data_IF_564189828528
#
_entry.id   IF_564189828528
#
_cell.length_a   1.000
_cell.length_b   1.000
_cell.length_c   1.000
_cell.angle_alpha   90.00
_cell.angle_beta   90.00
_cell.angle_gamma   90.00
#
_symmetry.space_group_name_H-M   'P 1'
#
loop_
_entity.id
_entity.type
_entity.pdbx_description
1 polymer ?
#
# COMPACT_ATOMS: atom_id res chain seq x y z
N UNK A 1 10.27 13.81 -11.63
CA UNK A 1 9.83 14.33 -9.71
C UNK A 1 9.30 15.58 -9.82
N UNK A 2 7.97 16.10 -9.45
CA UNK A 2 7.51 17.07 -9.26
C UNK A 2 7.95 18.16 -8.11
N UNK A 3 7.96 19.32 -8.57
CA UNK A 3 8.84 20.64 -7.84
C UNK A 3 8.07 20.56 -6.38
N UNK A 4 8.69 20.65 -5.30
CA UNK A 4 8.60 20.96 -4.03
C UNK A 4 7.26 21.96 -3.52
N UNK A 5 7.96 23.65 -4.70
CA UNK A 5 6.84 24.37 -4.82
C UNK A 5 5.39 23.90 -5.40
N UNK A 6 5.64 22.76 -6.41
CA UNK A 6 4.13 22.60 -6.65
C UNK A 6 2.87 22.32 -6.08
N UNK A 7 3.89 21.37 -4.92
CA UNK A 7 2.60 21.00 -3.60
C UNK A 7 2.32 21.44 -3.21
N UNK A 8 3.80 22.59 -3.01
CA UNK A 8 2.37 23.36 -2.22
C UNK A 8 1.30 24.91 -2.54
N UNK A 9 1.11 25.14 -4.11
CA UNK A 9 0.67 25.75 -4.92
C UNK A 9 -0.39 24.77 -4.84
N UNK A 10 -0.62 23.48 -4.41
CA UNK A 10 -1.60 22.79 -4.92
C UNK A 10 -2.25 22.74 -3.05
N UNK A 11 -1.55 22.97 -2.20
CA UNK A 11 -1.98 22.70 -1.14
C UNK A 11 -1.15 21.22 -0.02
N UNK A 12 -0.84 20.92 -0.98
CA UNK A 12 0.00 19.47 -0.30
C UNK A 12 1.74 19.57 0.15
N UNK A 13 2.03 18.88 1.13
CA UNK A 13 3.02 18.75 1.11
C UNK A 13 3.66 17.21 0.49
N UNK A 14 5.58 18.11 -0.02
CA UNK A 14 6.30 16.74 -0.40
C UNK A 14 6.87 16.07 0.76
N UNK A 15 6.72 14.70 0.32
CA UNK A 15 7.55 13.61 1.69
C UNK A 15 6.54 13.83 2.57
N UNK A 16 5.74 13.85 2.54
CA UNK A 16 5.19 13.86 3.64
C UNK A 16 3.42 12.36 3.87
N UNK A 17 3.13 11.47 4.67
CA UNK A 17 2.68 10.37 4.85
C UNK A 17 1.09 11.24 5.10
N UNK A 18 0.01 10.62 3.84
CA UNK A 18 -0.86 11.14 4.32
C UNK A 18 -2.17 9.52 4.63
N UNK A 19 -2.94 9.83 5.25
CA UNK A 19 -3.82 8.66 5.40
C UNK A 19 -5.22 8.57 4.43
N UNK A 20 -5.36 7.45 3.55
CA UNK A 20 -6.74 7.51 2.88
C UNK A 20 -7.40 6.99 3.50
N UNK A 21 -8.89 7.68 3.42
CA UNK A 21 -9.93 7.74 4.22
C UNK A 21 -11.31 6.84 3.68
N UNK A 22 -11.48 6.85 2.31
CA UNK A 22 -12.80 6.43 1.49
C UNK A 22 -12.27 6.78 -0.21
N UNK A 23 -12.92 6.71 -0.75
CA UNK A 23 -13.14 6.17 -2.16
C UNK A 23 -14.59 6.67 -2.60
N UNK A 24 -14.53 7.18 -3.77
CA UNK A 24 -16.52 7.60 -4.10
C UNK A 24 -16.40 7.76 -5.71
N UNK A 25 -16.98 6.94 -6.14
CA UNK A 25 -17.20 6.78 -8.02
C UNK A 25 -18.94 7.64 -7.90
N UNK A 26 -18.83 8.62 -8.57
CA UNK A 26 -20.40 8.87 -9.04
C UNK A 26 -21.08 7.85 -9.81
N UNK A 27 -22.57 8.15 -9.98
CA UNK A 27 -23.24 7.12 -10.26
C UNK A 27 -23.40 6.99 -11.72
N UNK A 28 -22.72 7.89 -12.40
CA UNK A 28 -22.53 8.05 -14.04
C UNK A 28 -21.12 7.88 -14.50
N UNK A 29 -20.66 7.47 -13.39
CA UNK A 29 -19.09 7.25 -13.67
C UNK A 29 -17.65 8.37 -13.92
N UNK A 30 -18.48 9.95 -14.17
CA UNK A 30 -17.99 10.97 -14.29
C UNK A 30 -16.51 11.40 -13.23
N UNK A 31 -16.95 11.11 -11.87
CA UNK A 31 -16.19 11.77 -10.99
C UNK A 31 -15.62 10.10 -10.34
N UNK A 32 -14.09 10.22 -9.96
CA UNK A 32 -13.86 9.63 -8.95
C UNK A 32 -12.82 10.30 -8.40
N UNK A 33 -13.64 10.09 -6.78
CA UNK A 33 -12.76 10.96 -5.16
C UNK A 33 -12.61 10.16 -4.75
N UNK A 34 -11.23 10.71 -4.18
CA UNK A 34 -10.34 9.91 -3.23
C UNK A 34 -10.65 10.89 -1.91
N UNK A 35 -10.71 10.46 -0.53
CA UNK A 35 -10.55 11.38 0.64
C UNK A 35 -9.23 11.33 1.27
N UNK A 36 -8.89 12.05 1.56
CA UNK A 36 -7.36 12.11 1.96
C UNK A 36 -7.50 12.68 3.18
N UNK A 37 -6.65 12.58 4.65
CA UNK A 37 -6.28 13.09 5.83
C UNK A 37 -4.72 13.49 6.14
N UNK A 38 -4.75 15.02 6.23
CA UNK A 38 -3.44 14.72 6.90
C UNK A 38 -2.83 14.93 8.37
N UNK A 39 -2.21 14.33 8.87
CA UNK A 39 -2.20 14.02 10.07
C UNK A 39 -1.85 15.11 11.30
N UNK A 40 -1.19 16.18 10.62
CA UNK A 40 -0.07 17.28 11.28
C UNK A 40 -0.96 18.54 11.49
N UNK A 41 -2.05 18.84 10.50
CA UNK A 41 -2.77 20.06 10.69
C UNK A 41 -3.86 20.11 9.49
N UNK A 42 -4.76 20.73 9.63
CA UNK A 42 -5.57 21.22 8.90
C UNK A 42 -5.39 22.79 7.54
N UNK A 43 -4.02 22.98 7.88
CA UNK A 43 -3.80 24.20 7.22
C UNK A 43 -3.00 23.98 5.56
N UNK A 44 -2.74 22.47 5.27
CA UNK A 44 -1.90 22.02 4.16
C UNK A 44 -3.29 21.03 3.92
N UNK A 45 -4.56 21.18 3.02
CA UNK A 45 -5.13 20.66 2.48
C UNK A 45 -5.16 20.88 1.01
N UNK A 46 -5.68 20.03 0.09
CA UNK A 46 -5.82 20.34 -0.92
C UNK A 46 -7.05 21.42 -1.30
N UNK A 47 -6.28 22.79 -2.27
CA UNK A 47 -7.40 23.92 -2.80
C UNK A 47 -7.29 23.30 -4.18
N UNK A 48 -7.61 22.66 -4.95
CA UNK A 48 -8.07 22.10 -6.08
C UNK A 48 -9.40 21.76 -6.55
N UNK A 49 -9.90 21.33 -7.43
CA UNK A 49 -10.78 20.65 -7.85
C UNK A 49 -11.48 19.70 -6.85
N UNK A 50 -12.46 19.82 -6.06
CA UNK A 50 -13.14 18.98 -5.29
C UNK A 50 -12.55 19.25 -3.81
N UNK A 51 -12.17 20.32 -3.54
CA UNK A 51 -11.45 21.10 -2.18
C UNK A 51 -12.42 21.40 -1.33
N UNK A 52 -12.88 21.36 -0.25
CA UNK A 52 -13.70 22.33 0.92
C UNK A 52 -14.67 23.35 -0.01
N UNK A 53 -13.98 24.30 -0.09
CA UNK A 53 -14.37 25.59 -0.86
C UNK A 53 -14.73 25.60 -2.17
N UNK A 54 -14.40 24.46 -3.11
CA UNK A 54 -14.66 24.41 -4.41
C UNK A 54 -16.30 24.88 -5.10
N UNK A 55 -16.62 25.66 -6.01
CA UNK A 55 -17.79 25.24 -6.58
C UNK A 55 -18.32 24.17 -7.28
N UNK A 56 -17.60 23.64 -7.62
CA UNK A 56 -17.81 21.79 -8.53
C UNK A 56 -18.89 21.38 -7.27
N UNK A 57 -18.45 21.49 -6.14
CA UNK A 57 -19.64 20.82 -5.25
C UNK A 57 -21.56 21.48 -5.37
N UNK A 58 -21.85 22.45 -5.92
CA UNK A 58 -22.58 23.55 -6.22
C UNK A 58 -23.23 22.96 -7.59
N UNK A 59 -22.60 22.49 -8.43
CA UNK A 59 -22.94 21.75 -9.57
C UNK A 59 -23.63 20.73 -9.34
N UNK A 60 -23.03 19.96 -8.29
CA UNK A 60 -23.17 18.19 -7.62
C UNK A 60 -23.16 18.32 -6.56
N UNK A 61 -24.94 18.94 -6.64
CA UNK A 61 -25.46 18.84 -4.94
C UNK A 61 -25.72 17.77 -4.64
N UNK A 62 -25.91 16.73 -5.50
CA UNK A 62 -26.02 14.76 -5.00
C UNK A 62 -24.60 14.31 -4.00
N UNK A 63 -23.41 14.65 -4.51
CA UNK A 63 -22.84 14.24 -4.33
C UNK A 63 -22.08 15.53 -2.92
N UNK A 64 -22.05 16.60 -2.54
CA UNK A 64 -22.04 17.74 -1.82
C UNK A 64 -22.92 17.45 -0.89
N UNK A 65 -24.14 16.40 -0.84
CA UNK A 65 -24.76 15.92 0.38
C UNK A 65 -24.40 14.91 0.95
N UNK A 66 -24.03 13.71 -0.05
CA UNK A 66 -23.51 12.41 0.07
C UNK A 66 -22.16 12.53 0.64
N UNK A 67 -21.30 13.35 0.27
CA UNK A 67 -19.91 13.23 0.95
C UNK A 67 -19.41 14.88 1.56
N UNK A 68 -20.04 15.50 1.46
CA UNK A 68 -19.69 16.51 2.76
C UNK A 68 -21.41 16.74 3.90
N UNK A 69 -21.27 15.78 4.35
CA UNK A 69 -22.77 15.48 5.41
C UNK A 69 -21.85 16.26 6.74
N UNK A 70 -20.76 15.75 6.99
CA UNK A 70 -19.70 16.04 8.21
C UNK A 70 -19.31 17.15 8.33
N UNK A 71 -20.41 18.15 9.51
CA UNK A 71 -19.34 19.45 9.88
C UNK A 71 -18.14 19.48 10.07
N UNK A 72 -17.64 19.22 9.11
CA UNK A 72 -15.56 19.56 8.87
C UNK A 72 -15.20 20.70 9.40
N UNK A 73 -14.11 20.60 10.62
CA UNK A 73 -13.45 21.68 11.19
C UNK A 73 -12.60 21.89 10.09
N UNK A 74 -11.94 22.86 9.40
CA UNK A 74 -10.57 23.05 8.76
C UNK A 74 -9.48 22.46 9.51
N UNK A 75 -9.60 22.37 10.27
CA UNK A 75 -8.63 21.89 10.99
C UNK A 75 -8.45 20.20 11.32
N UNK A 76 -9.15 19.59 10.94
CA UNK A 76 -9.30 17.66 10.97
C UNK A 76 -8.14 17.73 10.26
N UNK A 77 -7.82 18.04 8.61
CA UNK A 77 -7.01 17.97 8.04
C UNK A 77 -7.61 17.00 6.57
N UNK A 78 -8.69 16.45 6.64
CA UNK A 78 -9.11 15.75 5.58
C UNK A 78 -10.11 16.35 4.60
N UNK A 79 -9.76 16.27 3.16
CA UNK A 79 -10.24 16.67 2.19
C UNK A 79 -10.21 15.48 1.18
N UNK A 80 -11.04 15.87 0.08
CA UNK A 80 -11.53 15.47 -1.39
C UNK A 80 -10.74 15.37 -1.85
N UNK A 81 -10.36 14.54 -3.21
CA UNK A 81 -9.68 15.62 -4.27
C UNK A 81 -9.92 14.75 -5.54
N UNK A 82 -9.69 14.77 -6.71
CA UNK A 82 -10.15 13.66 -7.58
C UNK A 82 -8.92 12.84 -7.95
N UNK A 83 -9.13 11.57 -7.93
CA UNK A 83 -8.36 10.62 -8.31
C UNK A 83 -7.33 10.84 -8.60
N UNK A 84 -7.48 11.29 -10.39
CA UNK A 84 -6.27 11.32 -11.15
C UNK A 84 -5.08 12.51 -10.60
N UNK A 85 -5.89 13.60 -10.07
CA UNK A 85 -4.68 14.68 -9.39
C UNK A 85 -3.80 13.47 -7.92
N UNK A 86 -4.97 12.46 -7.53
CA UNK A 86 -4.32 11.80 -6.38
C UNK A 86 -2.59 10.92 -7.05
N UNK A 87 -3.17 10.35 -8.06
CA UNK A 87 -2.22 9.73 -9.30
C UNK A 87 -1.06 10.63 -9.72
N UNK A 88 -1.43 11.88 -9.93
CA UNK A 88 -0.30 12.72 -10.29
C UNK A 88 0.92 13.08 -8.94
N UNK A 89 0.25 13.54 -7.96
CA UNK A 89 0.83 13.92 -6.57
C UNK A 89 1.43 12.23 -5.93
N UNK A 90 0.91 11.35 -5.76
CA UNK A 90 0.96 10.55 -4.82
C UNK A 90 2.16 9.28 -5.47
N UNK A 91 3.02 8.88 -4.91
CA UNK A 91 3.70 7.88 -5.73
C UNK A 91 3.53 6.52 -4.84
N UNK A 92 3.29 6.43 -3.91
CA UNK A 92 3.62 5.71 -3.24
C UNK A 92 2.00 5.37 -2.26
N UNK A 93 1.26 4.06 -1.92
CA UNK A 93 -0.01 4.00 -1.38
C UNK A 93 0.46 2.21 -0.27
N UNK A 94 0.17 2.58 1.13
CA UNK A 94 0.57 1.88 2.25
C UNK A 94 -0.46 0.92 2.20
N UNK A 95 -0.95 -0.02 2.44
CA UNK A 95 -2.46 -1.03 2.45
C UNK A 95 -2.03 -2.21 3.49
N UNK A 96 -2.78 -1.94 4.65
CA UNK A 96 -2.42 -2.98 6.16
C UNK A 96 -4.03 -3.89 5.70
N UNK A 97 -3.36 -4.53 4.88
CA UNK A 97 -4.33 -5.90 5.12
C UNK A 97 -4.85 -6.25 6.61
N UNK A 98 -5.84 -6.49 6.88
CA UNK A 98 -6.51 -6.96 7.70
C UNK A 98 -7.45 -8.30 7.04
N UNK A 99 -6.87 -9.83 7.69
CA UNK A 99 -7.93 -10.63 7.12
C UNK A 99 -8.31 -11.56 7.98
N UNK A 100 -8.92 -11.34 8.91
CA UNK A 100 -9.34 -11.94 10.15
C UNK A 100 -9.84 -13.60 10.10
N UNK A 101 -10.24 -13.89 8.88
CA UNK A 101 -10.88 -15.36 8.39
C UNK A 101 -9.64 -16.45 7.98
N UNK A 102 -8.63 -15.64 7.63
CA UNK A 102 -7.24 -16.26 7.44
C UNK A 102 -6.49 -17.20 8.46
N UNK A 103 -5.93 -18.23 8.11
CA UNK A 103 -4.85 -18.97 9.57
C UNK A 103 -3.32 -17.86 8.94
N UNK A 104 -2.78 -17.79 9.63
CA UNK A 104 -1.63 -17.02 9.76
C UNK A 104 -0.54 -17.84 9.93
N UNK A 105 0.56 -18.28 9.50
CA UNK A 105 2.10 -18.87 10.46
C UNK A 105 3.19 -17.31 9.58
N UNK A 106 4.15 -17.44 10.88
CA UNK A 106 5.33 -16.62 10.43
C UNK A 106 6.47 -17.51 11.17
N UNK A 107 7.30 -17.47 10.19
CA UNK A 107 8.58 -18.26 10.73
C UNK A 107 9.01 -17.16 10.30
N UNK A 108 10.89 -16.93 10.65
CA UNK A 108 11.46 -16.25 10.86
C UNK A 108 13.24 -16.78 10.94
N UNK A 109 13.71 -16.49 9.60
CA UNK A 109 15.14 -17.52 9.41
C UNK A 109 15.91 -16.37 9.05
N UNK A 110 18.37 -16.67 8.91
CA UNK A 110 18.72 -15.91 9.01
C UNK A 110 19.12 -16.31 7.41
N UNK A 111 19.11 -15.28 6.09
CA UNK A 111 19.72 -15.59 5.04
C UNK A 111 21.16 -15.41 4.75
N UNK A 112 21.94 -16.29 4.53
CA UNK A 112 23.12 -15.64 4.11
C UNK A 112 23.60 -16.21 2.42
N UNK A 113 23.87 -15.32 1.90
CA UNK A 113 23.93 -15.00 0.10
C UNK A 113 25.23 -15.41 -0.28
N UNK A 114 25.91 -15.10 0.60
CA UNK A 114 27.44 -15.46 0.15
C UNK A 114 27.87 -17.20 0.46
N UNK A 115 26.35 -17.82 1.05
CA UNK A 115 26.65 -19.55 1.10
C UNK A 115 25.79 -20.03 0.34
N UNK A 116 25.02 -19.49 -0.94
CA UNK A 116 24.39 -20.06 -1.69
C UNK A 116 23.10 -20.83 -0.79
N UNK A 117 22.61 -20.81 0.48
CA UNK A 117 21.53 -20.78 1.26
C UNK A 117 20.40 -20.39 0.84
N UNK A 118 19.52 -21.28 0.36
CA UNK A 118 17.85 -21.32 0.21
C UNK A 118 17.46 -22.04 1.30
N UNK A 119 16.26 -21.32 2.10
CA UNK A 119 15.51 -21.75 2.97
C UNK A 119 13.96 -22.07 2.26
N UNK A 120 13.56 -23.43 2.34
CA UNK A 120 12.57 -23.86 1.72
C UNK A 120 11.80 -24.19 2.82
N UNK A 121 10.40 -24.08 2.16
CA UNK A 121 9.29 -24.68 2.89
C UNK A 121 8.19 -25.48 2.33
N UNK A 122 7.46 -26.39 3.13
CA UNK A 122 6.74 -27.25 1.79
C UNK A 122 5.65 -27.26 2.35
N UNK A 123 4.42 -26.93 1.54
CA UNK A 123 3.02 -26.43 1.68
C UNK A 123 2.21 -27.32 1.21
N UNK A 124 1.42 -28.11 1.82
CA UNK A 124 0.49 -29.60 1.35
C UNK A 124 -0.74 -29.12 1.07
N UNK A 125 -1.27 -28.33 -0.10
CA UNK A 125 -2.74 -27.72 -0.11
C UNK A 125 -3.72 -28.85 -1.09
N UNK A 126 -4.60 -29.14 0.64
CA UNK A 126 -5.40 -30.39 -0.26
C UNK A 126 -6.31 -30.32 -0.91
N UNK A 127 -7.44 -29.10 -0.85
CA UNK A 127 -8.15 -28.12 -1.36
C UNK A 127 -7.84 -27.37 -2.28
N UNK A 128 -8.64 -26.54 -2.95
CA UNK A 128 -8.68 -24.62 -3.60
C UNK A 128 -8.27 -23.73 -2.30
N UNK A 129 -7.62 -23.48 -2.13
CA UNK A 129 -7.02 -22.47 -1.14
C UNK A 129 -6.05 -21.34 -1.58
N UNK A 130 -6.76 -20.41 -0.96
CA UNK A 130 -6.06 -18.91 -1.62
C UNK A 130 -4.66 -18.81 -0.30
N UNK A 131 -3.96 -18.25 -1.36
CA UNK A 131 -2.47 -17.95 -0.34
C UNK A 131 -1.80 -16.30 -0.48
N UNK A 132 -1.60 -16.57 0.69
CA UNK A 132 -0.72 -14.56 0.65
C UNK A 132 0.77 -14.86 1.34
N UNK A 133 1.98 -14.68 -0.05
CA UNK A 133 3.26 -15.33 0.94
C UNK A 133 3.74 -14.00 0.82
N UNK A 134 4.42 -13.37 1.80
CA UNK A 134 5.02 -11.70 2.46
C UNK A 134 5.49 -12.59 2.73
N UNK A 135 7.16 -11.89 2.23
CA UNK A 135 8.65 -11.92 3.02
C UNK A 135 8.96 -10.84 3.01
N UNK A 136 9.69 -10.23 4.06
CA UNK A 136 10.35 -8.91 5.18
C UNK A 136 11.64 -9.20 5.57
N UNK A 137 12.05 -7.92 5.55
CA UNK A 137 13.21 -8.10 6.58
C UNK A 137 12.89 -7.49 7.63
N UNK A 138 13.56 -7.90 8.82
CA UNK A 138 13.59 -8.05 10.45
C UNK A 138 14.27 -6.07 9.83
N UNK A 139 14.55 -5.17 10.39
CA UNK A 139 15.38 -3.86 10.22
C UNK A 139 15.59 -3.88 12.40
N UNK A 140 16.36 -3.40 12.46
CA UNK A 140 16.53 -3.05 14.46
C UNK A 140 16.33 -1.28 14.47
N UNK A 141 15.96 -1.14 15.50
CA UNK A 141 15.36 0.35 15.15
C UNK A 141 16.52 1.58 15.10
N UNK A 142 18.06 1.25 15.01
CA UNK A 142 18.98 1.97 15.15
C UNK A 142 19.48 2.33 13.59
N UNK A 143 19.71 0.84 12.89
CA UNK A 143 20.18 1.32 11.06
C UNK A 143 19.29 1.76 10.02
N UNK A 144 19.08 3.24 10.39
CA UNK A 144 18.13 4.22 9.88
C UNK A 144 18.88 4.13 8.37
N UNK A 145 20.34 3.74 8.08
CA UNK A 145 20.70 3.89 6.85
C UNK A 145 21.94 2.55 6.49
N UNK A 146 21.10 1.62 6.43
CA UNK A 146 21.91 0.66 5.33
C UNK A 146 21.52 -0.10 4.61
N UNK A 147 21.61 0.98 3.26
CA UNK A 147 20.93 -0.23 1.93
C UNK A 147 21.60 -1.06 2.05
N UNK A 148 20.70 -2.24 2.40
CA UNK A 148 21.62 -3.48 1.82
C UNK A 148 21.45 -3.59 0.28
N UNK A 149 22.19 -4.28 -0.20
CA UNK A 149 22.41 -4.50 -1.34
C UNK A 149 21.51 -6.09 -1.94
N UNK A 150 21.33 -6.44 -1.23
CA UNK A 150 20.77 -7.50 -0.71
C UNK A 150 18.83 -7.59 -1.13
N UNK A 151 18.59 -8.14 -2.38
CA UNK A 151 17.12 -8.02 -2.67
C UNK A 151 16.65 -9.54 -1.78
N UNK A 152 15.57 -9.40 -1.71
CA UNK A 152 14.96 -10.52 -0.83
C UNK A 152 13.60 -10.88 -2.75
N UNK A 153 13.75 -12.38 -2.87
CA UNK A 153 12.92 -12.62 -3.65
C UNK A 153 11.98 -14.28 -2.92
N UNK A 154 10.88 -14.46 -3.03
CA UNK A 154 10.21 -15.83 -3.16
C UNK A 154 9.70 -16.29 -4.48
N UNK A 155 10.27 -17.67 -4.50
CA UNK A 155 9.70 -18.63 -5.53
C UNK A 155 8.99 -19.35 -4.94
N UNK A 156 7.88 -19.99 -5.97
CA UNK A 156 6.82 -20.67 -5.21
C UNK A 156 6.68 -21.92 -6.59
N UNK A 157 7.17 -22.99 -6.37
CA UNK A 157 7.56 -24.09 -7.03
C UNK A 157 6.41 -25.40 -7.17
N UNK A 158 6.12 -26.30 -8.17
CA UNK A 158 5.36 -27.01 -8.16
C UNK A 158 6.40 -28.74 -8.03
N UNK A 159 6.53 -29.01 -6.95
CA UNK A 159 6.75 -30.16 -6.96
C UNK A 159 6.05 -31.65 -7.13
N UNK A 160 6.71 -32.34 -7.65
CA UNK A 160 6.28 -33.91 -7.27
C UNK A 160 7.45 -34.73 -6.35
N UNK A 161 7.08 -35.48 -5.78
CA UNK A 161 7.39 -36.45 -4.63
C UNK A 161 7.99 -37.42 -5.74
N UNK A 162 8.96 -38.07 -5.70
CA UNK A 162 9.91 -39.39 -5.99
C UNK A 162 9.73 -40.67 -4.94
N UNK A 163 10.03 -41.57 -5.24
CA UNK A 163 10.50 -42.40 -4.09
C UNK A 163 11.73 -41.95 -3.16
N UNK A 164 11.64 -42.13 -1.95
CA UNK A 164 12.57 -42.19 -1.02
C UNK A 164 12.63 -40.80 -0.65
N UNK A 165 11.58 -39.81 -0.48
CA UNK A 165 11.23 -38.18 -0.33
C UNK A 165 12.68 -38.02 -1.06
N UNK A 166 12.51 -37.89 -2.63
CA UNK A 166 13.24 -37.08 -3.54
C UNK A 166 12.41 -36.32 -4.24
N UNK A 167 12.42 -34.97 -4.44
CA UNK A 167 11.39 -34.00 -4.88
C UNK A 167 12.48 -33.32 -6.59
N UNK A 168 10.85 -33.55 -7.04
CA UNK A 168 11.31 -33.13 -9.09
C UNK A 168 10.56 -31.60 -8.61
N UNK A 169 11.23 -30.74 -8.99
CA UNK A 169 10.61 -29.54 -9.63
C UNK A 169 10.62 -29.40 -10.74
N UNK A 170 8.77 -29.50 -10.89
CA UNK A 170 8.07 -29.97 -12.04
C UNK A 170 7.65 -28.42 -13.02
N UNK A 171 7.34 -27.20 -12.18
CA UNK A 171 7.47 -26.40 -12.73
C UNK A 171 7.77 -24.49 -11.28
N UNK A 172 8.00 -23.21 -11.88
CA UNK A 172 8.03 -22.37 -11.36
C UNK A 172 7.29 -21.22 -11.30
N UNK A 173 5.75 -21.24 -11.42
CA UNK A 173 4.83 -20.51 -11.54
C UNK A 173 5.08 -19.04 -11.07
N UNK A 174 5.86 -18.67 -9.93
CA UNK A 174 5.74 -17.27 -9.24
C UNK A 174 7.20 -17.10 -9.02
N UNK A 175 7.45 -16.10 -9.55
CA UNK A 175 9.11 -15.77 -9.19
C UNK A 175 8.63 -14.16 -8.54
N UNK A 176 8.75 -13.43 -7.38
CA UNK A 176 8.68 -12.15 -7.00
C UNK A 176 10.14 -11.18 -7.49
N UNK A 177 9.50 -10.91 -8.47
CA UNK A 177 10.65 -9.68 -8.99
C UNK A 177 11.49 -8.44 -8.22
N UNK A 178 10.74 -8.52 -7.03
CA UNK A 178 11.28 -7.16 -6.30
C UNK A 178 10.48 -7.16 -4.79
N UNK A 179 11.21 -8.20 -3.66
CA UNK A 179 11.03 -8.29 -2.34
C UNK A 179 10.16 -6.22 -2.09
N UNK A 180 9.12 -6.61 -1.55
CA UNK A 180 8.00 -5.50 -1.10
C UNK A 180 9.18 -5.17 -0.01
N UNK A 181 9.63 -3.78 -0.17
CA UNK A 181 10.33 -2.81 1.02
C UNK A 181 9.03 -2.14 1.30
N UNK A 182 8.44 -2.48 2.20
CA UNK A 182 7.51 -1.67 2.99
C UNK A 182 7.69 -2.30 4.72
N UNK A 183 7.86 -1.09 5.61
CA UNK A 183 7.88 -1.46 6.96
C UNK A 183 6.93 -0.03 7.30
N UNK A 184 6.53 -1.00 8.10
CA UNK A 184 5.43 -0.46 9.41
C UNK A 184 5.64 -0.89 10.32
N UNK A 185 6.36 -0.88 11.73
CA UNK A 185 6.68 -0.49 12.86
C UNK A 185 5.53 -0.46 13.47
N UNK A 186 4.42 -1.16 14.08
CA UNK A 186 3.49 -0.78 15.29
C UNK A 186 4.28 -1.39 16.12
N UNK A 187 3.90 -0.85 17.41
CA UNK A 187 4.69 -1.15 18.59
C UNK A 187 3.93 -1.97 19.28
#
# INVERSE_FOLDING_TARGET
LIAKQEFKNCGLLNIHAYSLQDVKQSNDGKYRLIKLRNPWSGKYTWIGDWSDDCLLWNENPHLHRELLKEKRSKRDGVFWMPFESFVKYFECVDICKIRPDWYEVRDSGNFYPEQGMMQVYYLHIKTATELDVTLHRKISKNLRIQQSDVSLCVAIVDMEEKAHQSYRICRIPIISQLGQHKFVSTD
#
